data_IF_974815237938
#
_entry.id   IF_974815237938
#
_cell.length_a   1.000
_cell.length_b   1.000
_cell.length_c   1.000
_cell.angle_alpha   90.00
_cell.angle_beta   90.00
_cell.angle_gamma   90.00
#
_symmetry.space_group_name_H-M   'P 1'
#
loop_
_entity.id
_entity.type
_entity.pdbx_description
1 polymer ?
#
# COMPACT_ATOMS: atom_id res chain seq x y z
N UNK A 1 -4.80 2.85 9.56
CA UNK A 1 -5.98 1.78 8.57
C UNK A 1 -5.60 0.97 7.66
N UNK A 2 -5.73 -0.55 7.65
CA UNK A 2 -5.50 -1.51 6.97
C UNK A 2 -6.29 -2.02 5.68
N UNK A 3 -6.02 -1.84 4.53
CA UNK A 3 -6.97 -2.71 3.40
C UNK A 3 -6.37 -3.58 2.67
N UNK A 4 -6.71 -4.64 2.09
CA UNK A 4 -6.38 -5.56 0.92
C UNK A 4 -7.12 -5.09 -0.22
N UNK A 5 -6.19 -5.47 -1.46
CA UNK A 5 -6.89 -5.62 -2.74
C UNK A 5 -7.76 -4.50 -3.38
N UNK A 6 -9.31 -4.32 -3.32
CA UNK A 6 -10.33 -3.40 -3.55
C UNK A 6 -10.61 -2.45 -2.48
N UNK A 7 -10.09 -3.04 -1.11
CA UNK A 7 -10.54 -1.84 -0.06
C UNK A 7 -9.27 -0.76 -0.08
N UNK A 8 -8.07 -0.97 -0.40
CA UNK A 8 -7.11 0.11 -0.64
C UNK A 8 -7.74 1.30 -0.67
N UNK A 9 -7.87 1.43 -2.36
CA UNK A 9 -8.53 2.65 -2.49
C UNK A 9 -9.40 3.52 -1.90
N UNK A 10 -10.43 2.70 -1.17
CA UNK A 10 -11.60 2.98 -0.72
C UNK A 10 -10.67 3.72 0.67
N UNK A 11 -9.84 2.68 1.85
CA UNK A 11 -9.26 3.03 2.86
C UNK A 11 -8.30 4.57 2.66
N UNK A 12 -7.66 4.22 1.59
CA UNK A 12 -6.56 5.68 1.34
C UNK A 12 -7.52 6.66 0.90
N UNK A 13 -8.41 6.97 0.68
CA UNK A 13 -9.35 7.90 0.64
C UNK A 13 -10.04 8.53 1.94
N UNK A 14 -10.13 7.95 3.07
CA UNK A 14 -10.55 7.83 4.38
C UNK A 14 -9.67 8.80 5.31
N UNK A 15 -8.49 7.98 5.06
CA UNK A 15 -7.57 8.62 5.79
C UNK A 15 -7.31 9.89 6.49
N UNK A 16 -7.69 11.03 5.52
CA UNK A 16 -7.53 12.22 5.87
C UNK A 16 -8.99 12.33 6.73
N UNK A 17 -10.28 11.97 6.16
CA UNK A 17 -11.57 12.41 6.89
C UNK A 17 -11.55 11.88 8.48
N UNK A 18 -10.49 10.72 9.37
CA UNK A 18 -10.44 10.77 10.26
C UNK A 18 -9.21 11.00 10.71
N UNK A 19 -9.05 11.81 12.15
CA UNK A 19 -7.80 12.88 12.53
C UNK A 19 -7.33 11.11 13.74
N UNK A 20 -8.06 10.60 13.79
CA UNK A 20 -7.15 9.17 14.77
C UNK A 20 -6.17 8.19 14.24
N UNK A 21 -6.26 8.51 12.81
CA UNK A 21 -5.98 7.57 11.33
C UNK A 21 -4.07 8.42 11.44
N UNK A 22 -3.46 7.98 12.14
CA UNK A 22 -1.69 8.40 12.21
C UNK A 22 -1.50 7.38 11.09
N UNK A 23 -1.84 6.67 10.18
CA UNK A 23 -0.80 6.41 9.33
C UNK A 23 -1.66 5.00 8.29
N UNK A 24 -1.13 4.61 7.06
CA UNK A 24 -2.07 3.68 6.29
C UNK A 24 -1.04 2.69 6.08
N UNK A 25 -1.59 1.45 5.90
CA UNK A 25 -0.62 0.13 5.15
C UNK A 25 -1.71 -0.16 4.37
N UNK A 26 -0.61 -0.14 3.11
CA UNK A 26 -1.90 -1.25 1.56
C UNK A 26 -1.24 -2.24 1.33
N UNK A 27 -1.99 -3.69 1.33
CA UNK A 27 -1.35 -4.79 0.87
C UNK A 27 -2.05 -4.98 -0.38
N UNK A 28 -0.72 -5.09 -1.27
CA UNK A 28 -1.57 -5.42 -3.10
C UNK A 28 -1.94 -4.08 -3.69
N UNK A 29 -1.15 -2.96 -3.21
CA UNK A 29 -1.74 -1.95 -4.18
C UNK A 29 -1.54 -1.75 -5.65
N UNK A 30 -2.63 -2.02 -6.54
CA UNK A 30 -2.86 -1.84 -8.00
C UNK A 30 -2.59 -0.71 -8.33
N UNK A 31 -1.28 -0.57 -8.75
CA UNK A 31 -0.89 0.75 -9.62
C UNK A 31 -0.90 0.31 -11.21
N UNK A 32 -1.26 -0.72 -11.92
CA UNK A 32 -1.07 -0.89 -12.89
C UNK A 32 -2.22 -0.18 -14.03
N UNK A 33 -1.97 -0.40 -15.16
CA UNK A 33 -2.48 0.29 -16.11
C UNK A 33 -4.37 0.66 -16.00
N UNK A 34 -4.81 -0.58 -16.21
CA UNK A 34 -6.00 -0.85 -15.53
C UNK A 34 -6.79 -0.54 -14.47
N UNK A 35 -5.82 -0.63 -13.70
CA UNK A 35 -6.43 -0.02 -11.90
C UNK A 35 -6.48 1.78 -12.16
N UNK A 36 -5.18 2.50 -12.71
CA UNK A 36 -5.05 4.01 -12.85
C UNK A 36 -6.47 4.54 -13.52
N UNK A 37 -6.91 3.61 -14.62
CA UNK A 37 -8.55 3.94 -15.22
C UNK A 37 -9.63 4.01 -13.83
N UNK A 38 -9.65 2.96 -13.27
CA UNK A 38 -10.37 2.51 -12.13
C UNK A 38 -10.68 3.53 -11.54
N UNK A 39 -9.72 3.14 -10.65
CA UNK A 39 -9.03 4.00 -9.27
C UNK A 39 -8.21 5.08 -9.44
N UNK A 40 -7.91 5.79 -10.14
CA UNK A 40 -7.30 6.99 -10.35
C UNK A 40 -7.31 8.45 -9.47
N UNK A 41 -8.69 8.67 -9.16
CA UNK A 41 -8.82 9.19 -8.10
C UNK A 41 -8.68 8.97 -6.42
N UNK A 42 -8.93 7.98 -6.42
CA UNK A 42 -8.31 7.59 -5.21
C UNK A 42 -6.89 7.39 -5.21
N UNK A 43 -5.91 7.09 -6.04
CA UNK A 43 -4.53 6.62 -6.24
C UNK A 43 -4.28 8.44 -5.28
N UNK A 44 -4.86 9.28 -6.11
CA UNK A 44 -4.41 10.70 -6.15
C UNK A 44 -4.80 11.29 -4.18
N UNK A 45 -5.69 10.64 -3.90
CA UNK A 45 -6.25 10.49 -2.61
C UNK A 45 -5.13 10.34 -1.43
N UNK A 46 -4.61 8.83 -1.73
CA UNK A 46 -3.75 8.58 -0.58
C UNK A 46 -2.23 9.30 -1.02
N UNK A 47 -2.00 9.69 -2.15
CA UNK A 47 -0.25 10.26 -2.40
C UNK A 47 -0.43 11.40 -1.85
N UNK A 48 -1.30 12.22 -2.10
CA UNK A 48 -1.47 13.51 -1.17
C UNK A 48 -1.51 13.93 0.13
N UNK A 49 -1.99 12.59 0.62
CA UNK A 49 -1.80 12.75 2.67
C UNK A 49 -0.37 13.03 3.07
N UNK A 50 -0.37 13.76 3.64
CA UNK A 50 0.63 14.07 4.60
C UNK A 50 1.23 12.67 5.51
N UNK A 51 0.37 11.97 6.38
CA UNK A 51 0.12 10.99 6.73
C UNK A 51 1.61 10.20 6.50
N UNK A 52 1.93 9.11 7.37
CA UNK A 52 2.95 8.19 6.98
C UNK A 52 2.40 7.02 6.18
N UNK A 53 2.70 6.03 5.38
CA UNK A 53 2.39 5.23 4.26
C UNK A 53 3.02 3.86 4.26
N UNK A 54 2.60 2.32 4.68
CA UNK A 54 3.38 1.44 4.58
C UNK A 54 2.95 0.77 2.82
N UNK A 55 3.24 0.04 1.87
CA UNK A 55 3.40 -0.36 0.82
C UNK A 55 4.44 -1.81 0.97
N UNK A 56 2.64 -2.61 1.06
CA UNK A 56 3.62 -4.46 1.30
C UNK A 56 3.18 -4.54 -0.12
N UNK A 57 4.54 -5.43 -0.83
CA UNK A 57 3.86 -5.56 -2.13
C UNK A 57 4.81 -7.25 -2.47
N UNK A 58 4.48 -7.87 -3.36
CA UNK A 58 5.24 -9.19 -4.07
C UNK A 58 5.90 -8.51 -5.29
N UNK A 59 7.25 -9.66 -5.05
CA UNK A 59 7.80 -8.63 -6.45
C UNK A 59 7.45 -9.31 -7.59
N UNK A 60 6.41 -10.31 -7.98
CA UNK A 60 5.73 -11.53 -8.83
C UNK A 60 3.97 -10.73 -8.82
N UNK A 61 4.43 -9.55 -8.42
CA UNK A 61 2.69 -9.01 -8.73
C UNK A 61 2.48 -8.63 -10.17
N UNK A 62 1.41 -9.68 -10.39
CA UNK A 62 0.81 -8.83 -12.18
C UNK A 62 0.08 -7.75 -12.29
N UNK A 63 -0.47 -7.47 -11.26
CA UNK A 63 -1.30 -5.88 -11.41
C UNK A 63 0.16 -4.80 -11.10
N UNK A 64 0.75 -4.74 -10.37
CA UNK A 64 1.80 -3.66 -9.62
C UNK A 64 3.02 -4.32 -10.39
N UNK A 65 4.23 -3.88 -10.90
CA UNK A 65 5.39 -4.04 -10.77
C UNK A 65 6.34 -2.68 -9.59
N UNK A 66 7.27 -3.27 -9.21
CA UNK A 66 8.67 -2.29 -8.17
C UNK A 66 8.87 -1.31 -8.91
N UNK A 67 8.70 -1.22 -9.72
CA UNK A 67 8.89 0.37 -10.42
C UNK A 67 8.21 1.05 -10.84
N UNK A 68 7.26 0.89 -10.88
CA UNK A 68 5.63 1.79 -11.14
C UNK A 68 5.45 1.55 -9.58
N UNK A 69 5.55 1.23 -8.71
CA UNK A 69 5.60 1.20 -7.15
C UNK A 69 6.47 2.65 -6.86
N UNK A 70 7.72 2.23 -6.92
CA UNK A 70 8.59 3.55 -6.90
C UNK A 70 8.55 4.85 -7.11
N UNK A 71 7.92 4.33 -8.80
CA UNK A 71 8.11 5.60 -9.50
C UNK A 71 6.76 6.35 -8.72
N UNK A 72 5.62 6.32 -8.67
CA UNK A 72 4.73 6.44 -7.68
C UNK A 72 5.24 7.10 -6.23
N UNK A 73 5.41 6.69 -5.82
CA UNK A 73 5.80 7.02 -4.52
C UNK A 73 7.26 8.25 -4.67
N UNK A 74 8.02 7.95 -4.93
CA UNK A 74 8.72 9.25 -5.46
C UNK A 74 7.78 10.74 -5.38
N UNK A 75 6.51 10.85 -5.88
CA UNK A 75 5.52 12.26 -5.80
C UNK A 75 4.72 12.08 -4.47
N UNK A 76 4.69 10.85 -4.21
CA UNK A 76 3.98 10.95 -2.63
C UNK A 76 4.18 11.64 -1.45
N UNK A 77 3.34 12.37 -1.20
CA UNK A 77 3.57 13.36 0.10
C UNK A 77 3.68 12.68 1.50
N UNK A 78 4.40 13.17 2.67
CA UNK A 78 4.56 13.17 3.47
C UNK A 78 5.74 11.64 3.94
N UNK A 79 6.19 10.85 4.32
CA UNK A 79 6.88 9.23 4.81
C UNK A 79 6.70 8.21 4.01
N UNK A 80 7.11 7.58 3.02
CA UNK A 80 6.66 6.67 2.50
C UNK A 80 7.38 5.23 2.48
N UNK A 81 7.27 4.15 2.93
CA UNK A 81 7.93 2.98 3.29
C UNK A 81 7.63 1.83 2.18
N UNK A 82 8.48 0.75 1.44
CA UNK A 82 7.88 -0.09 0.95
C UNK A 82 8.51 -1.58 1.58
N UNK A 83 7.88 -2.51 1.52
CA UNK A 83 8.00 -3.58 2.19
C UNK A 83 7.72 -4.81 0.84
N UNK A 84 9.11 -5.06 0.15
CA UNK A 84 8.82 -6.19 -0.93
C UNK A 84 8.97 -7.52 -0.25
N UNK A 85 8.42 -8.75 -0.95
CA UNK A 85 8.31 -10.09 -0.70
C UNK A 85 8.88 -10.56 -1.79
N UNK A 86 10.31 -11.17 -1.97
CA UNK A 86 10.43 -11.45 -3.38
C UNK A 86 10.22 -12.86 -3.82
N UNK A 87 10.14 -13.08 -4.94
CA UNK A 87 8.83 -14.21 -5.28
C UNK A 87 7.71 -14.38 -5.26
N UNK A 88 7.27 -13.45 -5.13
CA UNK A 88 5.76 -13.21 -4.51
C UNK A 88 4.71 -12.84 -5.75
N UNK A 89 3.36 -13.39 -5.89
CA UNK A 89 2.64 -12.91 -6.77
C UNK A 89 1.42 -11.91 -5.79
N UNK A 90 0.49 -11.44 -6.36
CA UNK A 90 -0.34 -10.51 -5.53
C UNK A 90 -1.03 -10.84 -4.73
N UNK A 91 -1.69 -12.61 -5.06
CA UNK A 91 -2.68 -13.24 -4.58
C UNK A 91 -2.26 -13.97 -3.13
N UNK A 92 -0.67 -14.73 -3.74
CA UNK A 92 0.52 -15.20 -2.89
C UNK A 92 0.15 -14.16 -1.04
N UNK A 93 0.60 -13.31 -1.36
CA UNK A 93 0.72 -12.70 0.00
C UNK A 93 -0.33 -12.58 0.82
N UNK A 94 -1.24 -12.62 0.65
CA UNK A 94 -2.82 -13.20 1.28
C UNK A 94 -2.86 -14.34 1.76
N UNK A 95 -1.69 -15.11 1.67
CA UNK A 95 -2.14 -16.45 2.44
C UNK A 95 -1.11 -16.99 3.64
N UNK A 96 -1.24 -17.84 4.71
CA UNK A 96 -1.08 -17.49 5.70
C UNK A 96 0.12 -17.59 6.38
N UNK A 97 1.18 -18.32 4.89
CA UNK A 97 2.22 -18.62 5.20
C UNK A 97 3.60 -16.84 5.43
N UNK A 98 2.93 -15.98 4.54
CA UNK A 98 3.15 -14.53 4.96
C UNK A 98 2.67 -13.75 5.74
N UNK A 99 1.22 -14.73 6.93
CA UNK A 99 1.03 -13.66 8.19
C UNK A 99 1.88 -13.03 9.25
N UNK A 100 3.20 -13.66 9.65
CA UNK A 100 3.84 -13.27 10.72
C UNK A 100 4.99 -11.98 9.67
N UNK A 101 4.92 -12.49 8.53
CA UNK A 101 5.94 -10.95 7.77
C UNK A 101 4.90 -10.11 7.88
N UNK A 102 3.72 -9.85 7.67
CA UNK A 102 3.09 -8.76 7.49
C UNK A 102 2.78 -8.34 8.55
N UNK A 103 2.26 -9.06 10.04
CA UNK A 103 2.57 -8.70 11.22
C UNK A 103 3.66 -7.60 11.58
N UNK A 104 4.41 -8.69 10.80
CA UNK A 104 6.28 -7.56 11.50
C UNK A 104 6.12 -6.36 10.69
N UNK A 105 6.11 -6.53 9.57
CA UNK A 105 6.00 -5.01 8.36
C UNK A 105 5.04 -3.90 9.57
N UNK A 106 4.11 -4.42 9.70
CA UNK A 106 3.39 -3.49 10.12
C UNK A 106 3.42 -3.12 11.23
N UNK A 107 3.78 -3.70 12.20
CA UNK A 107 4.29 -3.54 13.65
C UNK A 107 5.41 -2.55 13.50
N UNK A 108 6.66 -3.03 13.04
CA UNK A 108 7.50 -1.87 12.76
C UNK A 108 7.23 -1.04 12.17
N UNK A 109 6.27 -0.86 11.18
CA UNK A 109 6.42 0.30 10.67
C UNK A 109 5.30 1.68 11.84
N UNK A 110 4.43 0.99 12.75
CA UNK A 110 3.32 1.55 13.81
C UNK A 110 4.91 1.82 14.72
N UNK A 111 5.09 1.07 15.23
CA UNK A 111 6.37 1.54 16.49
C UNK A 111 7.37 2.47 15.67
N UNK A 112 7.47 2.92 14.40
CA UNK A 112 8.47 3.61 13.87
C UNK A 112 7.46 5.40 14.13
N UNK A 113 5.86 5.33 14.15
CA UNK A 113 4.83 6.62 13.69
C UNK A 113 5.05 7.58 15.07
#
# INVERSE_FOLDING_TARGET
MKSSTAGVPIAGSAVEQVEQVVGYVSLGYPFGLLASVLFGRHHKAILSSPKPKLFVMGTRDGFTNVSQLKKKLKSAAGRTETHLIEGVSHFQTEGPEYDSQMADAICNFISSL
#
